data_IF_344394781251
#
_entry.id   IF_344394781251
#
_cell.length_a   1.000
_cell.length_b   1.000
_cell.length_c   1.000
_cell.angle_alpha   90.00
_cell.angle_beta   90.00
_cell.angle_gamma   90.00
#
_symmetry.space_group_name_H-M   'P 1'
#
loop_
_entity.id
_entity.type
_entity.pdbx_description
1 polymer ?
#
# COMPACT_ATOMS: atom_id res chain seq x y z
N UNK A 1 98.95 27.63 0.61
CA UNK A 1 98.47 27.51 1.01
C UNK A 1 97.17 27.48 -0.37
N UNK A 2 96.23 26.72 -0.48
CA UNK A 2 95.36 26.57 -1.94
C UNK A 2 95.62 25.81 -2.19
N UNK A 3 94.66 24.76 -2.96
CA UNK A 3 92.78 24.39 -2.55
C UNK A 3 92.56 23.14 -2.34
N UNK A 4 92.34 22.64 -1.56
CA UNK A 4 91.23 21.85 -1.78
C UNK A 4 89.53 22.01 -2.27
N UNK A 5 89.50 21.28 -3.38
CA UNK A 5 87.87 21.46 -3.89
C UNK A 5 87.76 21.41 -5.12
N UNK A 6 87.45 20.86 -5.54
CA UNK A 6 86.74 20.40 -7.01
C UNK A 6 85.49 19.52 -6.72
N UNK A 7 84.24 20.30 -6.52
CA UNK A 7 83.12 19.76 -6.17
C UNK A 7 83.12 19.25 -8.05
N UNK A 8 83.57 17.75 -8.09
CA UNK A 8 82.71 17.24 -9.44
C UNK A 8 81.12 16.86 -9.32
N UNK A 9 80.43 17.86 -9.40
CA UNK A 9 79.18 17.70 -9.80
C UNK A 9 79.04 18.29 -11.13
N UNK A 10 78.76 17.27 -11.97
CA UNK A 10 78.10 17.57 -13.91
C UNK A 10 77.31 18.21 -13.71
N UNK A 11 76.59 19.34 -14.47
CA UNK A 11 75.47 19.61 -15.04
C UNK A 11 74.15 18.49 -14.78
N UNK A 12 74.90 17.46 -15.51
CA UNK A 12 73.80 16.02 -15.22
C UNK A 12 73.70 15.25 -13.96
N UNK A 13 74.67 15.93 -12.86
CA UNK A 13 74.17 15.10 -11.43
C UNK A 13 73.18 16.11 -10.61
N UNK A 14 72.93 17.51 -11.14
CA UNK A 14 72.17 18.09 -10.57
C UNK A 14 70.54 17.95 -11.11
N UNK A 15 70.18 18.02 -12.20
CA UNK A 15 69.11 17.36 -13.34
C UNK A 15 68.76 16.03 -12.60
N UNK A 16 69.89 14.85 -12.37
CA UNK A 16 69.82 13.22 -12.05
C UNK A 16 69.47 14.13 -10.51
N UNK A 17 69.61 14.48 -9.63
CA UNK A 17 68.92 15.15 -8.39
C UNK A 17 67.78 15.92 -8.57
N UNK A 18 66.86 16.61 -9.25
CA UNK A 18 66.14 17.11 -9.31
C UNK A 18 64.93 16.06 -9.56
N UNK A 19 65.44 15.16 -10.87
CA UNK A 19 64.67 14.41 -11.22
C UNK A 19 64.26 13.45 -9.99
N UNK A 20 65.22 12.62 -9.47
CA UNK A 20 65.20 11.86 -8.38
C UNK A 20 64.22 12.92 -7.02
N UNK A 21 64.18 13.80 -6.58
CA UNK A 21 63.15 14.44 -6.26
C UNK A 21 61.51 14.49 -6.72
N UNK A 22 61.60 14.88 -7.92
CA UNK A 22 60.49 14.67 -8.55
C UNK A 22 59.73 13.57 -8.30
N UNK A 23 60.58 12.28 -8.53
CA UNK A 23 59.76 10.88 -8.45
C UNK A 23 59.51 10.61 -6.89
N UNK A 24 60.53 10.76 -6.07
CA UNK A 24 59.87 11.31 -4.81
C UNK A 24 58.74 12.02 -3.84
N UNK A 25 58.68 13.20 -4.75
CA UNK A 25 57.05 13.39 -4.37
C UNK A 25 56.04 12.63 -5.35
N UNK A 26 56.09 12.44 -6.27
CA UNK A 26 55.22 11.52 -7.20
C UNK A 26 55.00 10.11 -6.42
N UNK A 27 55.83 10.46 -5.78
CA UNK A 27 55.75 8.64 -4.75
C UNK A 27 55.19 8.66 -3.48
N UNK A 28 54.95 9.95 -2.74
CA UNK A 28 54.86 10.21 -1.70
C UNK A 28 53.19 10.80 -2.28
N UNK A 29 52.74 11.29 -3.15
CA UNK A 29 51.62 11.77 -3.34
C UNK A 29 50.75 10.38 -3.87
N UNK A 30 51.33 9.26 -4.55
CA UNK A 30 51.14 8.00 -4.59
C UNK A 30 50.66 7.21 -3.80
N UNK A 31 51.57 7.46 -2.73
CA UNK A 31 51.01 6.71 -1.28
C UNK A 31 49.79 7.54 -0.88
N UNK A 32 49.65 8.67 -0.77
CA UNK A 32 48.36 9.42 0.02
C UNK A 32 47.24 8.69 -0.82
N UNK A 33 47.31 8.63 -1.76
CA UNK A 33 46.13 8.65 -3.26
C UNK A 33 45.81 6.97 -2.55
N UNK A 34 47.03 6.09 -2.46
CA UNK A 34 46.75 4.57 -2.27
C UNK A 34 46.34 4.46 -0.60
N UNK A 35 46.59 5.40 0.23
CA UNK A 35 45.65 5.34 1.65
C UNK A 35 44.35 5.50 1.34
N UNK A 36 43.54 6.38 0.78
CA UNK A 36 42.47 6.72 0.34
C UNK A 36 41.45 5.29 -0.31
N UNK A 37 42.16 4.72 -1.05
CA UNK A 37 41.66 3.24 -1.42
C UNK A 37 41.80 2.16 -0.63
N UNK A 38 43.02 2.76 0.32
CA UNK A 38 42.81 1.17 1.71
C UNK A 38 41.33 1.61 2.41
N UNK A 39 41.35 3.00 2.93
CA UNK A 39 40.08 2.94 3.68
C UNK A 39 38.95 2.59 3.04
N UNK A 40 38.75 2.87 2.01
CA UNK A 40 37.21 2.47 0.43
C UNK A 40 37.74 0.51 0.65
N UNK A 41 38.49 0.31 0.84
CA UNK A 41 38.41 -1.18 0.75
C UNK A 41 38.05 -1.95 2.29
N UNK A 42 38.38 -1.52 3.33
CA UNK A 42 37.83 -1.52 4.43
C UNK A 42 36.24 -1.25 4.50
N UNK A 43 36.11 0.17 3.74
CA UNK A 43 34.31 0.06 4.26
C UNK A 43 33.72 -0.91 3.01
N UNK A 44 34.41 -1.32 2.19
CA UNK A 44 33.84 -2.50 0.99
C UNK A 44 34.12 -3.75 1.86
N UNK A 45 34.54 -4.13 3.03
CA UNK A 45 34.85 -5.39 3.50
C UNK A 45 33.80 -5.68 4.61
N UNK A 46 33.73 -4.39 5.19
CA UNK A 46 32.07 -4.18 6.12
C UNK A 46 30.96 -4.54 5.34
N UNK A 47 30.59 -3.66 4.05
CA UNK A 47 29.55 -3.69 3.37
C UNK A 47 29.20 -5.61 2.92
N UNK A 48 30.41 -5.94 2.49
CA UNK A 48 30.61 -7.41 2.43
C UNK A 48 30.23 -8.45 3.42
N UNK A 49 30.63 -7.93 4.64
CA UNK A 49 30.21 -8.77 5.98
C UNK A 49 28.99 -8.96 6.21
N UNK A 50 27.98 -7.60 6.05
CA UNK A 50 26.83 -7.66 6.20
C UNK A 50 25.93 -8.45 4.66
N UNK A 51 26.51 -8.13 3.74
CA UNK A 51 25.83 -8.84 2.74
C UNK A 51 26.23 -10.76 2.42
N UNK A 52 27.31 -11.05 3.67
CA UNK A 52 27.14 -12.17 3.77
C UNK A 52 26.64 -12.96 5.18
N UNK A 53 26.49 -12.17 6.01
CA UNK A 53 25.50 -12.74 6.86
C UNK A 53 24.13 -12.62 6.21
N UNK A 54 23.32 -11.64 5.58
CA UNK A 54 22.27 -11.19 4.83
C UNK A 54 22.27 -12.68 3.99
N UNK A 55 23.18 -13.37 3.71
CA UNK A 55 22.95 -14.59 2.56
C UNK A 55 22.74 -15.50 3.32
N UNK A 56 23.71 -15.75 4.45
CA UNK A 56 23.58 -17.10 5.55
C UNK A 56 22.01 -17.03 5.59
N UNK A 57 21.45 -15.89 6.17
CA UNK A 57 20.26 -15.85 6.36
C UNK A 57 19.25 -16.96 5.29
N UNK A 58 19.50 -16.10 4.47
CA UNK A 58 18.91 -16.47 3.04
C UNK A 58 19.21 -18.57 2.73
N UNK A 59 20.59 -18.31 2.55
CA UNK A 59 20.81 -20.11 2.61
C UNK A 59 19.70 -20.95 3.50
N UNK A 60 19.59 -20.77 4.36
CA UNK A 60 18.52 -21.27 5.49
C UNK A 60 17.26 -21.87 4.81
N UNK A 61 16.70 -20.51 4.19
CA UNK A 61 15.65 -20.91 3.01
C UNK A 61 15.58 -21.44 1.68
N UNK A 62 16.70 -21.85 1.35
CA UNK A 62 17.48 -22.71 0.21
C UNK A 62 17.23 -24.20 -0.06
N UNK A 63 17.18 -24.73 1.21
CA UNK A 63 16.91 -26.31 1.74
C UNK A 63 15.23 -26.52 1.04
N UNK A 64 14.60 -25.40 1.79
CA UNK A 64 12.87 -25.88 1.43
C UNK A 64 12.39 -25.18 0.10
N UNK A 65 13.51 -24.34 -0.81
CA UNK A 65 13.15 -23.95 -2.25
C UNK A 65 13.50 -24.50 -3.13
N UNK A 66 14.33 -25.76 -2.97
CA UNK A 66 15.19 -27.02 -4.07
C UNK A 66 14.26 -27.38 -4.70
N UNK A 67 12.90 -28.06 -3.93
CA UNK A 67 11.84 -29.26 -4.49
C UNK A 67 11.10 -28.65 -5.20
N UNK A 68 10.68 -26.75 -5.05
CA UNK A 68 9.64 -26.06 -6.05
C UNK A 68 9.97 -25.75 -6.90
N UNK A 69 11.51 -25.63 -6.94
CA UNK A 69 12.15 -24.96 -8.57
C UNK A 69 12.33 -25.87 -9.41
N UNK A 70 11.94 -27.27 -8.96
CA UNK A 70 11.67 -28.11 -10.24
C UNK A 70 10.18 -28.00 -11.10
N UNK A 71 9.29 -27.25 -10.73
CA UNK A 71 7.94 -27.02 -11.58
C UNK A 71 7.86 -25.80 -11.62
N UNK A 72 8.69 -24.58 -11.75
CA UNK A 72 8.12 -23.27 -12.38
C UNK A 72 8.19 -22.26 -13.24
N UNK A 73 8.53 -23.33 -14.19
CA UNK A 73 9.69 -22.39 -15.77
C UNK A 73 9.04 -21.74 -16.29
N UNK A 74 7.69 -20.85 -15.77
CA UNK A 74 6.79 -19.99 -16.49
C UNK A 74 6.63 -18.65 -15.85
N UNK A 75 6.96 -17.96 -14.66
CA UNK A 75 6.37 -17.09 -13.58
C UNK A 75 7.91 -15.63 -14.27
N UNK A 76 8.83 -15.89 -14.32
CA UNK A 76 9.86 -14.81 -14.30
C UNK A 76 9.17 -13.58 -15.70
N UNK A 77 8.99 -13.61 -16.99
CA UNK A 77 8.59 -12.88 -17.99
C UNK A 77 7.51 -12.12 -17.61
N UNK A 78 6.26 -12.19 -16.43
CA UNK A 78 5.34 -11.30 -16.60
C UNK A 78 5.55 -10.08 -15.37
N UNK A 79 6.46 -10.74 -14.44
CA UNK A 79 7.16 -9.65 -13.17
C UNK A 79 8.36 -8.72 -13.44
N UNK A 80 8.91 -9.42 -14.37
CA UNK A 80 9.91 -8.25 -15.31
C UNK A 80 9.13 -7.30 -16.17
N UNK A 81 8.31 -7.43 -16.96
CA UNK A 81 7.48 -6.60 -18.04
C UNK A 81 6.61 -5.66 -16.65
N UNK A 82 6.47 -6.22 -15.66
CA UNK A 82 5.33 -5.50 -14.50
C UNK A 82 6.32 -4.05 -13.98
N UNK A 83 7.73 -4.68 -13.49
CA UNK A 83 8.16 -3.78 -13.01
C UNK A 83 8.69 -2.80 -14.21
N UNK A 84 9.55 -3.14 -15.39
CA UNK A 84 9.31 -2.43 -15.89
C UNK A 84 8.82 -1.20 -16.71
N UNK A 85 7.36 -1.56 -16.78
CA UNK A 85 6.50 -0.30 -16.84
C UNK A 85 6.43 0.22 -15.61
N UNK A 86 6.20 0.15 -14.61
CA UNK A 86 6.02 0.81 -13.03
C UNK A 86 7.26 1.97 -13.08
N UNK A 87 8.60 1.33 -13.59
CA UNK A 87 9.86 2.11 -14.06
C UNK A 87 9.71 3.68 -14.50
N UNK A 88 8.89 3.12 -15.98
CA UNK A 88 8.52 3.96 -16.77
C UNK A 88 7.65 5.08 -16.43
N UNK A 89 7.21 4.59 -15.83
CA UNK A 89 5.76 5.89 -15.60
C UNK A 89 6.15 6.42 -14.37
N UNK A 90 6.87 6.14 -13.31
CA UNK A 90 7.74 6.74 -12.14
C UNK A 90 8.71 7.81 -12.98
N UNK A 91 9.27 7.40 -13.88
CA UNK A 91 10.27 8.49 -14.33
C UNK A 91 9.34 9.55 -14.91
N UNK A 92 8.32 8.92 -15.97
CA UNK A 92 7.47 10.53 -16.38
C UNK A 92 6.94 10.94 -15.31
N UNK A 93 6.09 10.67 -14.42
CA UNK A 93 5.54 11.38 -13.08
C UNK A 93 6.49 12.24 -12.50
N UNK A 94 8.10 11.86 -12.06
CA UNK A 94 8.99 12.70 -12.19
C UNK A 94 9.52 14.15 -12.92
N UNK A 95 9.53 14.22 -14.11
CA UNK A 95 9.31 14.68 -14.66
C UNK A 95 7.95 15.53 -14.95
N UNK A 96 6.89 14.92 -15.22
CA UNK A 96 5.77 15.64 -14.77
C UNK A 96 6.33 16.89 -13.73
N UNK A 97 6.32 16.43 -12.78
CA UNK A 97 6.47 17.23 -11.56
C UNK A 97 7.72 18.08 -11.75
N UNK A 98 8.50 18.05 -12.81
CA UNK A 98 9.34 19.12 -12.79
C UNK A 98 9.07 20.07 -13.16
N UNK A 99 8.85 19.15 -14.04
CA UNK A 99 8.09 20.46 -15.46
C UNK A 99 6.94 21.35 -15.09
N UNK A 100 5.66 21.16 -14.42
CA UNK A 100 5.09 21.79 -13.52
C UNK A 100 5.63 22.37 -12.74
N UNK A 101 6.45 22.37 -11.78
CA UNK A 101 7.47 22.97 -10.70
C UNK A 101 7.90 24.51 -11.94
N UNK A 102 8.68 23.99 -13.00
CA UNK A 102 9.41 25.20 -13.48
C UNK A 102 8.68 26.33 -14.42
N UNK A 103 7.50 25.83 -14.62
CA UNK A 103 6.12 26.52 -14.86
C UNK A 103 5.56 27.22 -14.05
N UNK A 104 5.23 26.89 -13.00
CA UNK A 104 4.68 27.79 -11.61
C UNK A 104 5.55 29.07 -11.40
N UNK A 105 7.39 28.50 -11.06
CA UNK A 105 8.46 29.35 -11.16
C UNK A 105 8.14 30.38 -12.09
N UNK A 106 8.10 30.20 -13.23
CA UNK A 106 8.07 31.10 -14.38
C UNK A 106 6.73 32.20 -14.82
N UNK A 107 5.74 31.49 -14.22
CA UNK A 107 4.47 32.29 -14.04
C UNK A 107 4.63 33.29 -13.01
N UNK A 108 5.14 32.89 -11.79
CA UNK A 108 4.76 34.39 -10.61
C UNK A 108 6.10 35.35 -11.25
N UNK A 109 7.07 34.76 -12.23
CA UNK A 109 8.24 36.00 -12.41
C UNK A 109 6.95 37.28 -13.56
N UNK A 110 5.92 36.73 -14.08
CA UNK A 110 5.40 37.21 -15.17
C UNK A 110 4.64 38.58 -15.52
N UNK A 111 3.67 38.62 -14.21
CA UNK A 111 3.18 40.09 -13.68
C UNK A 111 1.36 39.51 -14.97
N UNK A 112 0.89 40.71 -15.00
CA UNK A 112 -0.75 40.56 -15.60
C UNK A 112 -0.37 39.65 -16.88
N UNK A 113 0.66 38.90 -17.51
CA UNK A 113 0.17 37.43 -18.32
C UNK A 113 0.37 36.54 -17.26
N UNK A 114 -0.16 36.70 -16.06
CA UNK A 114 -0.24 35.81 -15.20
C UNK A 114 -1.30 34.98 -14.80
N UNK A 115 -2.43 34.94 -15.53
CA UNK A 115 -3.88 34.49 -15.75
C UNK A 115 -3.34 33.58 -16.71
N UNK A 116 -2.81 33.86 -17.90
CA UNK A 116 -2.61 32.84 -18.89
C UNK A 116 -1.53 31.66 -18.37
N UNK A 117 -0.22 32.80 -17.90
CA UNK A 117 0.54 31.62 -17.49
C UNK A 117 0.15 30.41 -16.38
N UNK A 118 -0.86 31.13 -15.51
CA UNK A 118 -1.71 29.93 -14.34
C UNK A 118 -2.84 29.22 -15.24
N UNK A 119 -3.18 29.76 -16.01
CA UNK A 119 -4.06 28.46 -16.58
C UNK A 119 -2.77 27.67 -17.18
N UNK A 120 -1.92 27.91 -17.65
CA UNK A 120 -1.00 26.98 -18.37
C UNK A 120 -0.19 25.72 -16.95
N UNK A 121 -0.02 26.71 -16.21
CA UNK A 121 0.40 25.87 -14.90
C UNK A 121 -0.81 25.02 -14.57
N UNK A 122 -1.85 25.68 -13.98
CA UNK A 122 -2.77 24.38 -13.98
C UNK A 122 -3.46 23.68 -14.36
N UNK A 123 -3.08 23.82 -16.36
CA UNK A 123 -3.19 22.52 -17.10
C UNK A 123 -2.06 21.64 -16.82
N UNK A 124 -0.81 21.88 -16.58
CA UNK A 124 0.06 21.17 -16.30
C UNK A 124 0.09 20.63 -15.20
N UNK A 125 -0.56 21.04 -14.49
CA UNK A 125 -0.53 20.62 -12.90
C UNK A 125 -1.17 19.10 -12.65
N UNK A 126 -2.34 19.20 -13.47
CA UNK A 126 -3.49 18.45 -14.03
C UNK A 126 -3.54 17.67 -14.40
N UNK A 127 -2.23 17.66 -15.97
CA UNK A 127 -1.33 16.28 -16.60
C UNK A 127 -0.79 15.86 -15.74
N UNK A 128 0.29 16.40 -14.49
CA UNK A 128 1.13 15.52 -14.41
C UNK A 128 0.55 15.13 -13.28
N UNK A 129 -0.43 15.29 -12.25
CA UNK A 129 -1.00 14.40 -11.22
C UNK A 129 -1.97 13.58 -12.12
N UNK A 130 -2.53 13.30 -12.98
CA UNK A 130 -3.20 12.61 -13.92
C UNK A 130 -2.00 11.71 -14.48
N UNK A 131 -0.73 11.81 -14.40
CA UNK A 131 0.17 11.34 -14.65
C UNK A 131 0.81 10.35 -13.85
N UNK A 132 0.78 10.81 -12.50
CA UNK A 132 1.29 10.22 -11.33
C UNK A 132 0.42 9.49 -10.58
N UNK A 133 -0.81 9.38 -10.62
CA UNK A 133 -2.26 8.77 -10.41
C UNK A 133 -2.12 7.18 -11.45
N UNK A 134 -2.09 7.80 -13.02
CA UNK A 134 -2.16 6.58 -13.63
C UNK A 134 -0.50 5.63 -13.18
N UNK A 135 0.33 6.03 -12.96
CA UNK A 135 1.73 5.48 -12.83
C UNK A 135 1.82 4.93 -11.12
N UNK A 136 0.71 5.36 -10.40
CA UNK A 136 0.76 4.79 -9.10
C UNK A 136 -0.46 3.75 -9.17
N UNK A 137 -1.34 3.55 -10.22
CA UNK A 137 -2.38 2.32 -10.43
C UNK A 137 -1.86 1.36 -11.12
N UNK A 138 -0.44 1.55 -11.50
CA UNK A 138 -0.30 0.91 -12.79
C UNK A 138 0.78 -0.26 -11.87
N UNK A 139 1.68 0.72 -10.97
CA UNK A 139 2.36 0.02 -9.92
C UNK A 139 1.44 -1.00 -8.77
N UNK A 140 0.55 -0.34 -8.27
CA UNK A 140 -0.69 -1.02 -7.50
C UNK A 140 -0.81 -2.17 -8.05
N UNK A 141 -1.68 -2.32 -9.76
CA UNK A 141 -2.08 -3.20 -10.27
C UNK A 141 -1.02 -4.56 -10.14
N UNK A 142 0.29 -4.09 -10.44
CA UNK A 142 1.54 -5.26 -10.62
C UNK A 142 1.53 -5.59 -9.51
N UNK A 143 1.84 -4.97 -8.05
CA UNK A 143 2.27 -5.80 -6.56
C UNK A 143 0.50 -6.39 -6.31
N UNK A 144 -0.63 -6.15 -6.80
CA UNK A 144 -1.80 -6.98 -6.76
C UNK A 144 -1.49 -8.38 -7.40
N UNK A 145 -0.83 -8.13 -8.75
CA UNK A 145 -1.14 -9.54 -9.41
C UNK A 145 -0.03 -10.75 -9.06
N UNK A 146 1.65 -9.67 -8.26
CA UNK A 146 2.21 -10.34 -7.70
C UNK A 146 2.09 -11.39 -6.77
N UNK A 147 1.17 -10.35 -5.48
CA UNK A 147 0.45 -10.60 -4.60
C UNK A 147 -0.60 -11.69 -4.26
N UNK A 148 -1.25 -12.11 -5.17
CA UNK A 148 -2.20 -12.53 -5.87
C UNK A 148 -1.78 -14.08 -6.26
N UNK A 149 -0.63 -13.70 -7.08
CA UNK A 149 0.03 -15.24 -7.56
C UNK A 149 0.38 -15.81 -6.48
N UNK A 150 1.24 -15.02 -5.50
CA UNK A 150 2.48 -15.89 -4.51
C UNK A 150 1.35 -16.31 -3.24
N UNK A 151 -0.11 -15.72 -3.31
CA UNK A 151 -0.96 -16.13 -2.44
C UNK A 151 -1.52 -17.49 -2.85
N UNK A 152 -1.79 -17.53 -4.26
CA UNK A 152 -2.45 -18.26 -4.93
C UNK A 152 -1.58 -19.50 -5.16
N UNK A 153 -0.24 -19.85 -4.76
CA UNK A 153 0.72 -20.91 -4.83
C UNK A 153 0.55 -21.65 -3.69
N UNK A 154 0.34 -21.16 -2.12
CA UNK A 154 0.62 -21.64 -1.05
C UNK A 154 -0.86 -21.47 -0.85
N UNK A 155 -0.67 -23.53 -0.38
CA UNK A 155 -1.96 -24.27 0.50
C UNK A 155 -2.23 -22.92 1.65
N UNK A 156 -3.72 -22.82 1.86
CA UNK A 156 -4.22 -22.29 3.05
C UNK A 156 -3.90 -22.91 4.25
N UNK A 157 -2.74 -22.03 5.00
CA UNK A 157 -2.32 -22.18 6.34
C UNK A 157 -3.53 -22.49 7.54
N UNK A 158 -3.03 -23.63 8.49
CA UNK A 158 -3.90 -23.27 9.43
C UNK A 158 -3.53 -22.03 10.39
N UNK A 159 -4.28 -21.31 10.59
CA UNK A 159 -4.36 -19.64 11.08
C UNK A 159 -5.49 -19.17 11.82
N UNK A 160 -4.97 -17.73 12.33
CA UNK A 160 -6.26 -16.79 13.04
C UNK A 160 -7.88 -17.24 12.72
N UNK A 161 -8.66 -17.65 13.71
CA UNK A 161 -10.16 -17.35 12.99
C UNK A 161 -10.34 -15.88 12.35
N UNK A 162 -10.69 -15.93 11.15
CA UNK A 162 -11.41 -14.54 11.15
C UNK A 162 -13.12 -14.26 10.98
N UNK A 163 -13.55 -13.22 11.98
CA UNK A 163 -14.93 -13.11 12.00
C UNK A 163 -15.47 -11.80 11.01
N UNK A 164 -16.24 -12.24 9.67
CA UNK A 164 -16.49 -11.28 8.99
C UNK A 164 -17.83 -10.91 9.80
N UNK A 165 -17.64 -9.12 9.63
CA UNK A 165 -18.97 -8.37 10.17
C UNK A 165 -19.70 -8.25 9.04
N UNK A 166 -21.28 -8.23 8.31
CA UNK A 166 -21.85 -7.72 7.96
C UNK A 166 -23.12 -7.21 8.45
N UNK A 167 -22.97 -5.97 7.79
CA UNK A 167 -24.51 -5.17 8.34
C UNK A 167 -25.27 -5.07 7.23
N UNK A 168 -26.47 -5.13 7.53
CA UNK A 168 -27.62 -5.20 6.29
C UNK A 168 -29.23 -4.32 7.09
N UNK A 169 -29.61 -3.64 6.23
CA UNK A 169 -30.29 -2.87 6.48
C UNK A 169 -31.80 -2.72 5.31
N UNK A 170 -32.94 -3.69 5.57
CA UNK A 170 -34.00 -2.90 4.40
C UNK A 170 -33.73 -3.04 2.94
N UNK A 171 -32.55 -4.26 2.59
CA UNK A 171 -31.68 -4.87 1.21
C UNK A 171 -31.62 -6.02 1.14
N UNK A 172 -32.88 -7.05 1.21
CA UNK A 172 -32.67 -8.56 0.86
C UNK A 172 -31.93 -8.66 -0.58
N UNK A 173 -32.52 -7.94 -1.31
CA UNK A 173 -31.44 -8.75 -2.41
C UNK A 173 -30.59 -8.45 -2.63
N UNK A 174 -29.56 -7.39 -2.07
CA UNK A 174 -28.13 -7.70 -2.22
C UNK A 174 -27.35 -8.57 -1.51
N UNK A 175 -27.50 -9.29 -0.05
CA UNK A 175 -27.35 -10.08 0.70
C UNK A 175 -26.53 -11.07 0.26
N UNK A 176 -27.34 -11.74 -0.29
CA UNK A 176 -27.38 -13.19 -0.95
C UNK A 176 -26.04 -13.29 -1.47
N UNK A 177 -25.55 -12.25 -2.17
CA UNK A 177 -24.51 -12.23 -3.35
C UNK A 177 -23.02 -12.02 -2.45
N UNK A 178 -23.62 -10.89 -1.04
CA UNK A 178 -22.44 -10.46 -0.86
C UNK A 178 -21.77 -11.98 0.24
N UNK A 179 -23.05 -12.31 0.75
CA UNK A 179 -22.76 -13.82 1.84
C UNK A 179 -21.99 -14.86 0.79
N UNK A 180 -22.49 -15.23 -0.41
CA UNK A 180 -21.98 -16.19 -1.33
C UNK A 180 -20.44 -15.83 -1.29
N UNK A 181 -20.10 -14.37 -1.53
CA UNK A 181 -18.57 -14.58 -1.48
C UNK A 181 -17.73 -14.27 -0.10
N UNK A 182 -18.28 -14.68 0.51
CA UNK A 182 -17.65 -14.82 1.93
C UNK A 182 -17.66 -16.74 2.05
N UNK A 183 -18.32 -16.91 1.60
CA UNK A 183 -18.58 -18.80 1.42
C UNK A 183 -17.41 -19.48 0.23
N UNK A 184 -17.17 -17.97 -0.57
CA UNK A 184 -16.21 -18.78 -1.56
C UNK A 184 -14.67 -18.61 -1.26
N UNK A 185 -14.83 -17.60 -0.42
CA UNK A 185 -13.19 -17.32 0.15
C UNK A 185 -12.81 -18.91 0.55
N UNK A 186 -11.07 -18.94 0.11
CA UNK A 186 -10.20 -19.64 -0.05
C UNK A 186 -9.63 -20.69 1.60
N UNK A 187 -9.49 -18.97 2.15
CA UNK A 187 -9.15 -19.61 3.72
C UNK A 187 -10.89 -19.94 4.72
N UNK A 188 -10.48 -21.50 5.11
CA UNK A 188 -11.81 -21.55 5.68
C UNK A 188 -12.10 -21.38 7.12
N UNK A 189 -10.83 -20.94 7.86
CA UNK A 189 -11.09 -20.55 9.10
C UNK A 189 -11.75 -18.94 9.30
N UNK A 190 -13.21 -19.57 9.21
CA UNK A 190 -14.10 -17.79 9.41
C UNK A 190 -15.31 -18.04 9.84
N UNK A 191 -15.75 -17.25 10.50
CA UNK A 191 -17.29 -17.17 10.62
C UNK A 191 -17.92 -15.78 10.17
N UNK A 192 -19.23 -16.24 9.80
CA UNK A 192 -19.86 -14.88 9.12
C UNK A 192 -21.02 -14.30 10.08
N UNK A 193 -20.96 -13.02 10.52
CA UNK A 193 -21.99 -12.51 11.16
C UNK A 193 -22.73 -11.32 10.55
N UNK A 194 -23.95 -11.98 10.18
CA UNK A 194 -24.89 -11.02 8.90
C UNK A 194 -25.56 -10.26 10.45
N UNK A 195 -25.84 -8.86 10.68
CA UNK A 195 -26.49 -8.05 11.52
C UNK A 195 -27.66 -7.86 10.91
N UNK A 196 -28.95 -7.66 11.03
CA UNK A 196 -29.92 -7.23 10.30
C UNK A 196 -30.58 -5.78 11.23
N UNK A 197 -30.07 -5.05 10.92
CA UNK A 197 -30.66 -3.47 11.27
C UNK A 197 -31.77 -3.49 10.53
N UNK A 198 -32.40 -3.96 10.22
CA UNK A 198 -33.62 -3.74 9.51
C UNK A 198 -35.45 -4.50 10.99
N UNK A 199 -36.17 -3.84 10.64
CA UNK A 199 -37.41 -4.05 11.09
C UNK A 199 -37.98 -5.41 10.94
N UNK A 200 -37.70 -6.21 10.42
CA UNK A 200 -38.44 -7.14 9.15
C UNK A 200 -37.51 -8.52 9.83
N UNK A 201 -37.92 -9.88 9.23
CA UNK A 201 -36.82 -10.86 9.47
C UNK A 201 -36.46 -10.84 7.66
N UNK A 202 -36.27 -10.17 7.03
CA UNK A 202 -35.86 -10.23 5.69
C UNK A 202 -34.60 -10.84 5.60
N UNK A 203 -33.79 -10.44 6.04
CA UNK A 203 -32.21 -10.94 6.22
C UNK A 203 -32.18 -12.59 6.19
N UNK A 204 -32.72 -13.06 7.70
CA UNK A 204 -33.38 -14.48 7.94
C UNK A 204 -34.13 -15.04 6.75
N UNK A 205 -35.04 -14.77 5.87
CA UNK A 205 -35.79 -15.40 4.60
C UNK A 205 -34.95 -15.35 3.53
N UNK A 206 -34.28 -14.09 3.11
CA UNK A 206 -33.31 -14.06 2.39
C UNK A 206 -31.94 -15.36 1.92
N UNK A 207 -31.60 -15.58 3.46
CA UNK A 207 -30.40 -16.71 3.39
C UNK A 207 -30.98 -17.54 4.20
N UNK A 208 -32.55 -17.95 4.27
CA UNK A 208 -33.16 -19.20 4.83
C UNK A 208 -32.18 -20.78 3.77
N UNK A 209 -32.19 -20.70 2.74
CA UNK A 209 -30.83 -21.48 1.85
C UNK A 209 -30.25 -21.83 2.11
N UNK A 210 -29.19 -21.06 3.00
CA UNK A 210 -27.33 -21.08 3.55
C UNK A 210 -27.49 -22.25 4.65
N UNK A 211 -27.04 -22.94 4.25
CA UNK A 211 -26.67 -24.88 5.32
C UNK A 211 -25.40 -24.74 5.48
N UNK A 212 -24.75 -23.68 6.06
CA UNK A 212 -23.50 -23.30 6.75
C UNK A 212 -23.37 -22.67 8.04
N UNK A 213 -22.76 -23.78 9.14
CA UNK A 213 -23.10 -23.10 10.75
C UNK A 213 -22.32 -22.20 10.76
N UNK A 214 -21.00 -21.90 10.03
CA UNK A 214 -20.37 -20.55 9.90
C UNK A 214 -21.54 -19.34 9.85
N UNK A 215 -22.14 -19.50 9.38
CA UNK A 215 -22.99 -18.55 9.23
C UNK A 215 -23.75 -18.00 10.23
N UNK A 216 -24.18 -17.04 10.80
CA UNK A 216 -25.00 -16.75 11.50
C UNK A 216 -25.86 -15.31 11.30
N UNK A 217 -26.76 -15.24 12.02
CA UNK A 217 -27.89 -14.34 11.97
C UNK A 217 -28.14 -13.78 13.21
N UNK A 218 -28.00 -12.38 12.99
CA UNK A 218 -28.44 -11.84 14.37
C UNK A 218 -29.00 -10.44 14.18
N UNK A 219 -30.33 -9.98 15.32
CA UNK A 219 -30.49 -8.63 15.23
C UNK A 219 -30.17 -7.71 15.58
N UNK A 220 -30.01 -6.87 14.48
CA UNK A 220 -29.19 -5.40 15.06
C UNK A 220 -30.31 -4.64 16.18
N UNK A 221 -29.55 -3.35 16.30
CA UNK A 221 -29.92 -2.28 17.52
C UNK A 221 -31.14 -1.39 16.90
N UNK A 222 -31.11 -1.70 15.89
CA UNK A 222 -32.12 -0.77 14.83
C UNK A 222 -31.49 0.80 14.93
N UNK A 223 -30.58 1.18 15.12
CA UNK A 223 -29.81 2.31 15.18
C UNK A 223 -28.69 2.56 14.78
N UNK A 224 -28.86 2.23 13.12
CA UNK A 224 -28.05 2.43 11.83
C UNK A 224 -26.75 1.85 11.84
N UNK A 225 -25.96 2.45 11.05
CA UNK A 225 -24.35 1.13 10.36
C UNK A 225 -23.82 0.82 11.12
N UNK A 226 -23.26 2.12 12.29
CA UNK A 226 -22.43 1.85 13.57
C UNK A 226 -22.71 0.85 14.70
N UNK A 227 -23.88 1.06 14.92
CA UNK A 227 -24.28 0.51 15.83
C UNK A 227 -24.84 -1.40 15.33
N UNK A 228 -25.27 -1.47 14.21
CA UNK A 228 -25.42 -2.51 13.41
C UNK A 228 -23.68 -3.43 13.37
N UNK A 229 -22.68 -2.30 13.08
CA UNK A 229 -21.34 -2.90 12.86
C UNK A 229 -20.83 -3.14 14.15
N UNK A 230 -21.49 -2.09 15.40
CA UNK A 230 -20.47 -3.05 16.67
C UNK A 230 -21.63 -3.97 17.32
N UNK A 231 -22.50 -4.37 17.21
CA UNK A 231 -23.37 -5.66 17.16
C UNK A 231 -22.65 -6.86 17.02
N UNK A 232 -22.65 -6.53 15.78
CA UNK A 232 -21.52 -7.92 14.93
C UNK A 232 -20.11 -8.34 15.70
N UNK A 233 -19.75 -6.76 16.34
CA UNK A 233 -18.06 -6.84 17.12
C UNK A 233 -18.31 -7.88 18.62
N UNK A 234 -19.63 -7.02 18.83
CA UNK A 234 -19.91 -8.24 20.12
C UNK A 234 -20.08 -9.36 20.00
N UNK A 235 -20.49 -9.71 18.88
CA UNK A 235 -20.72 -11.08 18.67
C UNK A 235 -19.53 -12.19 17.93
N UNK A 236 -18.63 -11.26 17.62
CA UNK A 236 -17.15 -12.21 17.18
C UNK A 236 -16.62 -13.09 18.34
N UNK A 237 -16.20 -13.96 17.75
CA UNK A 237 -15.74 -15.07 18.46
C UNK A 237 -14.09 -15.27 17.52
N UNK A 238 -14.08 -14.95 16.63
CA UNK A 238 -12.71 -15.14 15.78
C UNK A 238 -11.60 -14.35 16.58
N UNK A 239 -10.25 -14.04 16.00
CA UNK A 239 -8.80 -13.66 16.48
C UNK A 239 -8.81 -12.37 15.89
N UNK A 240 -9.67 -12.51 14.59
CA UNK A 240 -9.17 -11.35 13.54
C UNK A 240 -10.35 -10.94 13.10
N UNK A 241 -10.90 -9.41 12.68
CA UNK A 241 -12.07 -9.35 12.30
C UNK A 241 -11.88 -8.75 10.69
N UNK A 242 -12.96 -8.48 9.87
CA UNK A 242 -12.94 -8.28 8.94
C UNK A 242 -14.19 -7.54 8.31
N UNK A 243 -14.73 -6.48 7.91
CA UNK A 243 -15.90 -6.15 7.15
C UNK A 243 -16.52 -5.84 5.72
N UNK A 244 -17.81 -6.54 5.93
CA UNK A 244 -18.23 -6.55 4.57
C UNK A 244 -19.83 -5.43 4.24
N UNK A 245 -19.70 -4.63 3.12
CA UNK A 245 -21.09 -3.88 3.50
C UNK A 245 -21.73 -4.81 2.26
N UNK A 246 -23.31 -5.23 2.36
CA UNK A 246 -24.09 -6.04 1.75
C UNK A 246 -24.43 -5.86 0.19
N UNK A 247 -24.00 -5.05 -0.14
CA UNK A 247 -23.62 -4.42 -1.71
C UNK A 247 -22.70 -4.85 -2.14
N UNK A 248 -21.23 -5.54 -1.69
CA UNK A 248 -20.21 -5.47 -1.97
C UNK A 248 -19.89 -7.07 -2.21
N UNK A 249 -19.04 -7.35 -2.62
CA UNK A 249 -18.46 -9.00 -2.84
C UNK A 249 -16.84 -8.97 -2.86
N UNK A 250 -16.65 -9.62 -1.46
CA UNK A 250 -15.34 -10.21 -1.31
C UNK A 250 -14.48 -10.78 -1.99
N UNK A 251 -13.59 -10.31 -1.98
CA UNK A 251 -12.37 -11.50 -2.97
C UNK A 251 -12.08 -12.71 -2.74
N UNK A 252 -11.81 -13.84 -3.18
CA UNK A 252 -11.78 -15.19 -2.99
C UNK A 252 -10.84 -15.04 -1.71
N UNK A 253 -9.64 -14.14 -1.84
CA UNK A 253 -8.42 -14.58 -1.46
C UNK A 253 -8.21 -13.65 -0.23
N UNK A 254 -9.19 -12.72 0.04
CA UNK A 254 -8.83 -11.38 1.40
C UNK A 254 -8.50 -12.11 2.27
N UNK A 255 -9.25 -13.40 2.97
CA UNK A 255 -9.48 -13.57 4.26
C UNK A 255 -7.75 -14.23 4.62
N UNK A 256 -7.71 -15.24 2.97
CA UNK A 256 -6.37 -15.49 3.29
C UNK A 256 -5.40 -14.72 3.39
N UNK A 257 -5.09 -13.63 2.67
CA UNK A 257 -4.00 -13.08 2.79
C UNK A 257 -3.91 -11.78 4.47
N UNK A 258 -4.81 -11.72 4.62
CA UNK A 258 -5.36 -11.30 6.20
C UNK A 258 -4.45 -12.19 7.48
N UNK A 259 -5.17 -13.67 7.34
CA UNK A 259 -4.55 -14.20 8.30
C UNK A 259 -3.70 -14.73 7.98
N UNK A 260 -2.45 -14.24 6.72
CA UNK A 260 -1.52 -14.98 6.37
C UNK A 260 -0.23 -13.61 7.15
N UNK A 261 -1.02 -12.40 6.68
CA UNK A 261 0.04 -11.48 7.47
C UNK A 261 0.20 -11.22 9.21
N UNK A 262 -1.28 -11.33 9.42
CA UNK A 262 -1.44 -11.58 10.65
C UNK A 262 -0.74 -12.86 12.30
N UNK A 263 -0.55 -14.12 11.50
CA UNK A 263 0.09 -14.81 11.66
C UNK A 263 1.62 -14.87 10.96
N UNK A 264 1.69 -13.69 10.16
CA UNK A 264 3.59 -13.69 10.27
C UNK A 264 3.62 -12.57 10.75
N UNK A 265 3.57 -11.72 10.97
CA UNK A 265 3.60 -10.62 11.87
C UNK A 265 2.74 -10.27 13.45
N UNK A 266 3.35 -10.44 14.35
CA UNK A 266 2.47 -10.05 15.84
C UNK A 266 2.88 -8.45 15.94
N UNK A 267 4.11 -8.37 15.11
CA UNK A 267 4.15 -6.46 15.04
C UNK A 267 2.58 -5.41 14.59
N UNK A 268 1.70 -6.30 13.95
CA UNK A 268 0.75 -5.90 12.98
C UNK A 268 -0.68 -5.46 14.10
N UNK A 269 -1.45 -5.03 13.85
CA UNK A 269 -3.07 -4.84 14.60
C UNK A 269 -3.77 -4.73 13.64
N UNK A 270 -3.31 -4.10 12.67
CA UNK A 270 -4.56 -3.07 11.75
C UNK A 270 -4.02 -3.30 10.79
N UNK A 271 -4.62 -3.58 9.44
CA UNK A 271 -4.30 -3.68 7.74
C UNK A 271 -5.32 -3.34 7.11
N UNK A 272 -5.35 -2.56 5.94
CA UNK A 272 -6.01 -2.72 4.79
C UNK A 272 -5.35 -3.25 3.32
N UNK A 273 -6.69 -3.45 2.49
CA UNK A 273 -6.48 -3.86 1.22
C UNK A 273 -6.40 -3.24 0.12
N UNK A 274 -6.69 -3.71 -1.24
CA UNK A 274 -6.86 -2.69 -2.20
C UNK A 274 -8.53 -3.24 -2.57
N UNK A 275 -9.27 -1.66 -2.48
CA UNK A 275 -10.59 -2.03 -3.47
C UNK A 275 -10.95 -1.83 -4.89
N UNK A 276 -11.38 -2.86 -5.32
CA UNK A 276 -11.55 -2.76 -7.07
C UNK A 276 -13.19 -1.50 -7.01
N UNK A 277 -12.48 -0.65 -7.43
CA UNK A 277 -14.19 0.20 -7.85
C UNK A 277 -14.30 0.07 -8.96
N UNK A 278 -15.47 0.08 -9.95
CA UNK A 278 -15.70 0.89 -11.30
C UNK A 278 -15.51 2.31 -11.37
N UNK A 279 -14.94 2.64 -12.45
CA UNK A 279 -14.61 4.72 -12.63
C UNK A 279 -15.12 4.58 -14.38
N UNK A 280 -16.05 5.31 -14.09
CA UNK A 280 -16.18 5.84 -15.93
C UNK A 280 -15.07 6.38 -16.27
N UNK A 281 -14.59 5.86 -17.24
CA UNK A 281 -13.81 6.74 -17.98
C UNK A 281 -14.23 7.47 -18.80
N UNK A 282 -13.94 8.87 -19.19
CA UNK A 282 -14.25 10.27 -20.23
C UNK A 282 -14.47 9.87 -21.13
N UNK A 283 -15.47 10.46 -21.41
CA UNK A 283 -16.46 9.71 -23.23
C UNK A 283 -15.33 9.99 -24.44
N UNK A 284 -14.82 10.78 -24.67
CA UNK A 284 -12.99 10.40 -25.25
C UNK A 284 -11.76 10.35 -24.64
N UNK A 285 -11.88 9.27 -23.79
CA UNK A 285 -11.08 7.95 -23.87
C UNK A 285 -11.27 6.34 -23.65
N UNK A 286 -12.94 6.81 -24.28
CA UNK A 286 -13.12 4.77 -24.16
C UNK A 286 -15.16 5.22 -24.48
N UNK A 287 -15.29 4.25 -25.72
CA UNK A 287 -16.26 4.04 -25.74
C UNK A 287 -17.39 3.47 -25.39
N UNK A 288 -16.31 2.62 -24.03
CA UNK A 288 -16.68 1.44 -23.58
C UNK A 288 -17.19 1.41 -22.16
N UNK A 289 -17.34 2.85 -21.45
CA UNK A 289 -18.35 2.94 -20.34
C UNK A 289 -17.68 2.82 -19.02
N UNK A 290 -17.89 2.02 -18.27
CA UNK A 290 -17.21 1.75 -17.03
C UNK A 290 -15.39 0.92 -17.08
N UNK A 291 -14.66 0.91 -16.03
CA UNK A 291 -13.58 0.39 -16.04
C UNK A 291 -12.87 -0.07 -15.06
N UNK A 292 -12.30 -0.75 -14.30
CA UNK A 292 -12.25 -1.23 -12.91
C UNK A 292 -11.37 -0.66 -12.92
N UNK A 293 -11.12 0.02 -11.61
CA UNK A 293 -9.81 0.54 -11.53
C UNK A 293 -9.19 0.14 -9.60
N UNK A 294 -7.96 0.05 -9.38
CA UNK A 294 -7.67 -0.19 -7.92
C UNK A 294 -7.27 0.55 -6.88
N UNK A 295 -8.15 1.09 -5.94
CA UNK A 295 -8.07 1.85 -5.05
C UNK A 295 -7.70 1.82 -3.48
N UNK A 296 -6.31 2.10 -3.72
CA UNK A 296 -5.22 2.16 -2.57
C UNK A 296 -4.12 2.72 -1.94
N UNK A 297 -4.60 3.92 -0.94
CA UNK A 297 -3.37 4.77 -0.56
C UNK A 297 -2.13 4.16 0.33
N UNK A 298 -0.84 4.13 0.25
CA UNK A 298 0.03 3.99 1.07
C UNK A 298 -0.23 4.56 2.68
N UNK A 299 -0.21 3.70 3.32
CA UNK A 299 0.31 4.58 4.70
C UNK A 299 0.61 5.79 5.11
N UNK A 300 0.05 6.59 5.58
CA UNK A 300 1.07 7.71 6.18
C UNK A 300 -0.39 8.46 7.43
N UNK A 301 0.41 8.36 8.15
CA UNK A 301 -0.67 9.11 9.19
C UNK A 301 -0.72 10.51 9.12
N UNK A 302 -0.04 11.08 8.44
CA UNK A 302 -0.48 12.76 7.35
C UNK A 302 -1.61 12.77 6.78
N UNK A 303 -1.46 12.01 5.86
CA UNK A 303 -2.50 11.50 4.94
C UNK A 303 -3.65 11.15 5.49
N UNK A 304 -3.68 10.22 6.16
CA UNK A 304 -4.74 9.45 6.80
C UNK A 304 -5.31 10.57 8.18
N UNK A 305 -5.13 11.73 7.97
CA UNK A 305 -5.51 12.94 9.08
C UNK A 305 -6.32 13.87 8.12
N UNK A 306 -6.03 13.94 7.06
CA UNK A 306 -6.79 14.90 5.78
C UNK A 306 -7.38 14.05 5.04
N UNK A 307 -7.23 12.91 4.66
CA UNK A 307 -8.31 12.03 4.34
C UNK A 307 -8.56 10.47 4.38
N UNK A 308 -9.24 9.98 3.89
CA UNK A 308 -9.67 8.43 4.46
C UNK A 308 -9.34 7.73 3.50
N UNK A 309 -8.03 6.62 3.90
CA UNK A 309 -7.13 6.07 3.14
C UNK A 309 -7.72 4.47 2.74
N UNK A 310 -9.23 4.18 3.23
CA UNK A 310 -9.77 2.91 3.40
C UNK A 310 -11.23 3.24 3.83
N UNK A 311 -12.17 2.22 2.93
CA UNK A 311 -13.20 2.05 3.47
C UNK A 311 -13.21 0.79 4.80
N UNK A 312 -14.16 0.30 5.23
CA UNK A 312 -14.31 -0.37 6.13
C UNK A 312 -14.18 -2.14 5.70
N UNK A 313 -14.84 -1.96 4.48
CA UNK A 313 -14.84 -4.08 3.68
C UNK A 313 -12.94 -4.06 3.49
N UNK A 314 -12.55 -3.09 3.18
CA UNK A 314 -11.21 -2.99 3.35
C UNK A 314 -9.88 -3.34 4.55
N UNK A 315 -10.84 -3.05 5.42
CA UNK A 315 -10.25 -2.95 6.87
C UNK A 315 -9.87 -4.34 7.46
N UNK A 316 -9.12 -4.67 8.24
CA UNK A 316 -9.06 -5.88 9.14
C UNK A 316 -7.93 -5.46 10.17
N UNK A 317 -8.49 -5.99 11.31
CA UNK A 317 -7.95 -6.24 12.49
C UNK A 317 -7.69 -6.91 13.79
N UNK A 318 -7.18 -7.33 14.54
CA UNK A 318 -6.94 -7.82 15.37
C UNK A 318 -8.26 -7.73 16.54
N UNK A 319 -9.04 -8.83 16.65
CA UNK A 319 -10.12 -9.27 18.08
C UNK A 319 -9.61 -8.31 19.53
N UNK A 320 -10.39 -7.53 20.43
CA UNK A 320 -10.37 -7.15 21.08
C UNK A 320 -9.61 -5.71 21.94
N UNK A 321 -8.55 -5.14 20.87
CA UNK A 321 -8.77 -3.37 20.60
C UNK A 321 -9.55 -2.87 21.37
N UNK A 322 -9.15 -1.69 22.07
CA UNK A 322 -9.89 -0.90 22.50
C UNK A 322 -11.11 0.01 22.08
N UNK A 323 -10.21 0.41 21.17
CA UNK A 323 -11.05 1.55 20.14
C UNK A 323 -11.30 0.74 18.79
N UNK A 324 -11.61 -0.34 18.83
CA UNK A 324 -12.36 -1.12 17.40
C UNK A 324 -13.76 -1.43 18.12
N UNK A 325 -14.11 -0.19 17.76
CA UNK A 325 -15.64 0.16 17.64
C UNK A 325 -16.08 0.94 16.58
N UNK A 326 -17.18 1.70 16.33
CA UNK A 326 -17.50 2.57 15.65
C UNK A 326 -18.63 3.65 15.96
N UNK A 327 -17.96 5.08 15.94
CA UNK A 327 -19.13 5.77 16.36
C UNK A 327 -20.13 6.35 15.29
N UNK A 328 -21.26 6.92 16.07
CA UNK A 328 -22.18 6.76 15.59
C UNK A 328 -22.27 8.07 14.46
N UNK A 329 -21.97 8.40 13.69
CA UNK A 329 -21.73 9.42 12.68
C UNK A 329 -22.37 8.89 11.49
N UNK A 330 -22.90 10.09 11.09
CA UNK A 330 -23.78 10.03 9.51
C UNK A 330 -22.86 9.49 8.78
N UNK A 331 -21.65 9.97 8.66
CA UNK A 331 -20.65 9.21 7.39
C UNK A 331 -19.26 9.98 8.11
N UNK A 332 -18.40 8.67 7.46
CA UNK A 332 -16.91 8.71 7.77
C UNK A 332 -16.48 8.09 9.48
N UNK A 333 -17.61 7.04 9.45
CA UNK A 333 -17.39 6.14 10.55
C UNK A 333 -16.16 5.23 10.32
N UNK A 334 -15.99 4.21 9.36
CA UNK A 334 -14.85 3.83 8.99
C UNK A 334 -13.55 4.94 8.95
N UNK A 335 -13.37 5.99 8.38
CA UNK A 335 -12.25 6.98 8.66
C UNK A 335 -11.96 7.35 10.14
N UNK A 336 -13.10 7.89 10.82
CA UNK A 336 -12.81 7.93 12.29
C UNK A 336 -12.11 6.55 13.04
N UNK A 337 -12.89 5.31 12.83
CA UNK A 337 -12.00 3.89 13.52
C UNK A 337 -10.52 3.84 12.94
N UNK A 338 -10.21 3.98 11.78
CA UNK A 338 -9.35 3.82 11.23
C UNK A 338 -8.12 4.54 11.75
N UNK A 339 -8.34 5.61 11.85
CA UNK A 339 -7.68 7.36 12.67
C UNK A 339 -7.33 6.48 14.42
N UNK A 340 -8.62 5.79 14.77
CA UNK A 340 -8.45 5.58 16.14
C UNK A 340 -7.79 4.44 16.85
N UNK A 341 -7.78 3.36 15.83
CA UNK A 341 -7.41 2.30 15.52
C UNK A 341 -5.61 2.10 15.55
N UNK A 342 -5.16 3.06 14.89
CA UNK A 342 -3.63 3.53 14.19
C UNK A 342 -3.13 4.79 14.98
N UNK A 343 -4.12 5.30 16.41
CA UNK A 343 -3.21 6.01 17.29
C UNK A 343 -1.50 5.84 17.56
N UNK A 344 -1.37 4.17 18.09
CA UNK A 344 -0.21 4.21 18.76
C UNK A 344 0.44 2.76 17.92
N UNK A 345 -0.13 2.66 16.73
CA UNK A 345 0.84 1.93 15.30
C UNK A 345 0.30 1.66 14.24
N UNK A 346 1.13 1.86 13.14
CA UNK A 346 0.78 2.08 11.82
C UNK A 346 -0.25 1.02 11.69
N UNK A 347 -1.13 1.43 10.46
CA UNK A 347 -1.53 0.16 9.73
C UNK A 347 -0.57 -0.32 8.87
N UNK A 348 -0.82 -1.42 8.26
CA UNK A 348 0.13 -1.90 7.09
C UNK A 348 -1.10 -2.22 5.76
N UNK A 349 -0.56 -1.57 4.84
CA UNK A 349 -0.95 -1.54 3.82
C UNK A 349 -0.68 -2.66 2.67
N UNK A 350 -1.83 -4.17 2.54
CA UNK A 350 -1.66 -4.84 2.06
C UNK A 350 -2.49 -4.76 0.21
N UNK A 351 -1.00 -5.21 -0.28
CA UNK A 351 -1.56 -5.28 -1.94
C UNK A 351 -2.78 -6.44 -1.91
N UNK A 352 -3.81 -6.78 -1.60
CA UNK A 352 -4.29 -7.75 -2.36
C UNK A 352 -5.92 -6.99 -2.05
N UNK A 353 -6.52 -7.34 -3.06
CA UNK A 353 -8.04 -7.28 -3.40
C UNK A 353 -8.73 -7.49 -2.22
N UNK A 354 -9.38 -6.43 -1.60
CA UNK A 354 -10.19 -7.18 -0.25
C UNK A 354 -11.92 -7.49 -0.62
N UNK A 355 -12.44 -6.45 -1.60
CA UNK A 355 -13.81 -6.68 -2.28
C UNK A 355 -13.88 -5.63 -3.45
N UNK A 356 -14.83 -6.04 -4.49
CA UNK A 356 -15.35 -4.94 -5.37
C UNK A 356 -16.33 -4.49 -4.89
N UNK A 357 -16.82 -2.98 -5.44
CA UNK A 357 -18.02 -2.53 -5.75
C UNK A 357 -18.56 -2.78 -7.05
N UNK A 358 -19.51 -2.51 -7.02
CA UNK A 358 -20.75 -2.74 -7.78
C UNK A 358 -21.47 -0.94 -8.42
N UNK A 359 -20.79 -0.10 -8.89
CA UNK A 359 -21.37 1.12 -9.41
C UNK A 359 -22.84 1.22 -9.85
N UNK A 360 -23.30 0.20 -10.35
CA UNK A 360 -24.54 0.18 -10.84
C UNK A 360 -25.83 -0.21 -9.89
N UNK A 361 -25.52 0.32 -8.20
CA UNK A 361 -26.32 -0.04 -7.40
C UNK A 361 -27.02 1.51 -7.10
N UNK A 362 -28.30 1.81 -7.62
CA UNK A 362 -29.66 2.65 -7.85
C UNK A 362 -29.74 2.85 -5.59
N UNK A 363 -28.87 1.77 -4.71
CA UNK A 363 -28.88 1.91 -3.45
C UNK A 363 -28.00 2.73 -3.14
N UNK A 364 -27.17 3.50 -3.79
CA UNK A 364 -25.48 3.71 -3.29
C UNK A 364 -25.96 5.38 -2.53
N UNK A 365 -25.43 5.25 -1.32
CA UNK A 365 -26.07 6.48 -0.53
C UNK A 365 -25.30 7.75 -0.51
N UNK A 366 -23.54 7.10 -1.66
CA UNK A 366 -22.71 8.47 -1.30
C UNK A 366 -23.11 9.91 -1.97
N UNK A 367 -23.30 10.89 -1.71
CA UNK A 367 -22.97 12.02 -2.76
C UNK A 367 -21.85 13.04 -2.31
N UNK A 368 -21.22 13.80 -3.42
CA UNK A 368 -19.80 14.62 -3.37
C UNK A 368 -19.99 15.78 -2.35
N UNK A 369 -21.50 16.03 -2.40
CA UNK A 369 -21.47 17.48 -1.17
C UNK A 369 -21.11 16.79 0.40
N UNK A 370 -21.61 15.47 0.72
CA UNK A 370 -21.06 15.28 1.86
C UNK A 370 -19.89 15.14 2.53
N UNK A 371 -18.97 15.34 1.24
CA UNK A 371 -17.25 14.93 1.62
C UNK A 371 -16.83 16.10 2.38
N UNK A 372 -17.19 17.41 2.18
CA UNK A 372 -16.93 18.26 3.16
C UNK A 372 -17.06 18.59 3.98
N UNK A 373 -18.58 18.18 4.64
CA UNK A 373 -19.14 18.04 6.24
C UNK A 373 -18.29 17.25 6.61
N UNK A 374 -18.24 16.00 6.55
CA UNK A 374 -17.16 14.63 6.87
C UNK A 374 -15.87 15.03 7.35
N UNK A 375 -15.18 15.58 6.06
CA UNK A 375 -14.06 15.97 6.40
C UNK A 375 -14.05 17.19 7.60
N UNK A 376 -14.73 17.95 7.74
CA UNK A 376 -14.74 18.98 8.41
C UNK A 376 -15.14 18.79 10.24
N UNK A 377 -16.18 17.82 10.23
CA UNK A 377 -16.74 16.27 11.02
C UNK A 377 -15.10 15.61 11.80
N UNK A 378 -14.80 15.14 11.08
CA UNK A 378 -13.56 14.35 11.27
C UNK A 378 -12.03 15.06 11.86
N UNK A 379 -11.93 16.09 11.15
CA UNK A 379 -11.04 17.23 11.70
C UNK A 379 -11.19 18.09 13.18
N UNK A 380 -12.70 18.20 13.15
CA UNK A 380 -13.13 18.28 14.57
C UNK A 380 -12.94 17.89 15.67
N UNK A 381 -12.81 16.20 15.32
CA UNK A 381 -12.90 15.19 16.37
C UNK A 381 -11.39 14.78 16.31
N UNK A 382 -10.46 15.07 15.49
CA UNK A 382 -8.76 14.81 15.32
C UNK A 382 -8.11 15.50 15.56
N UNK A 383 -8.06 16.89 15.42
CA UNK A 383 -7.57 18.19 15.63
C UNK A 383 -7.12 17.90 17.41
N UNK A 384 -6.16 17.72 17.89
CA UNK A 384 -5.97 18.03 19.19
C UNK A 384 -5.29 19.42 19.10
N UNK A 385 -5.20 20.51 19.89
CA UNK A 385 -4.12 21.08 20.41
C UNK A 385 -2.97 21.70 20.18
#
# INVERSE_FOLDING_TARGET
MRRLGRPWKTRRSKRREEALNAQIAALAEARDRLAVVEERLDELARVRAIAEDGLARATNAQEIAEDGLARAGRAEPLAEDGLARASHAQAAADDARALATTAVERAGAAGDRGAEARAVADEASEIAKFAVDTAREALLAARVAAFTTWLELRPPAFGPTVSVVLATRDRPACLPRAVASVLEQRYGHWQLIVVDDGDTDAASRALGGIADDRVTVVAGPRDGLSAARNAGLDAATGDLVCYLDDDNVMHPAWLQAVAHVFAARDDVDVLYGVTLAEHRLPDDLSDAGWWPAFWQLPWSRETLLEENLTDAGALAHRRGLAEARFEPLESGEDWDLLIRLTAESPALAVPAVSHAYAMESEARMSRAERHRAVLEEIRRRHSSD
#
